data_IF_585499506398
#
_entry.id   IF_585499506398
#
_cell.length_a   1.000
_cell.length_b   1.000
_cell.length_c   1.000
_cell.angle_alpha   90.00
_cell.angle_beta   90.00
_cell.angle_gamma   90.00
#
_symmetry.space_group_name_H-M   'P 1'
#
loop_
_entity.id
_entity.type
_entity.pdbx_description
1 polymer ?
#
# COMPACT_ATOMS: atom_id res chain seq x y z
N UNK A 1 34.86 -0.93 18.81
CA UNK A 1 34.51 -1.32 17.74
C UNK A 1 34.16 -0.24 17.18
N UNK A 2 34.11 -0.20 15.42
CA UNK A 2 33.86 0.90 14.78
C UNK A 2 32.80 1.74 14.97
N UNK A 3 31.55 1.63 15.56
CA UNK A 3 30.01 1.96 16.12
C UNK A 3 29.23 0.52 15.28
N UNK A 4 29.64 -0.42 15.16
CA UNK A 4 29.06 -1.08 14.79
C UNK A 4 28.33 -2.19 15.78
N UNK A 5 26.90 -2.18 15.57
CA UNK A 5 26.11 -2.82 16.42
C UNK A 5 25.37 -4.02 16.09
N UNK A 6 25.46 -4.59 14.55
CA UNK A 6 24.94 -5.76 14.47
C UNK A 6 25.16 -5.66 13.15
N UNK A 7 26.07 -7.36 12.94
CA UNK A 7 26.55 -8.47 11.63
C UNK A 7 25.39 -9.04 11.12
N UNK A 8 25.15 -9.45 9.83
CA UNK A 8 24.17 -10.24 9.55
C UNK A 8 24.62 -11.11 8.04
N UNK A 9 24.26 -12.02 7.90
CA UNK A 9 24.13 -12.55 6.30
C UNK A 9 22.82 -13.36 5.87
N UNK A 10 22.56 -12.64 4.83
CA UNK A 10 21.31 -12.77 4.25
C UNK A 10 21.61 -14.38 2.58
N UNK A 11 21.45 -15.11 2.82
CA UNK A 11 21.82 -16.16 1.52
C UNK A 11 20.50 -16.47 0.58
N UNK A 12 20.89 -17.06 -0.70
CA UNK A 12 19.77 -16.77 -1.33
C UNK A 12 18.99 -17.98 -1.66
N UNK A 13 19.28 -19.17 0.00
CA UNK A 13 18.19 -19.81 -0.40
C UNK A 13 17.23 -19.59 0.79
N UNK A 14 16.71 -18.26 1.39
CA UNK A 14 16.15 -17.83 2.03
C UNK A 14 16.45 -17.49 4.18
N UNK A 15 17.77 -18.06 3.77
CA UNK A 15 18.19 -18.41 5.45
C UNK A 15 18.92 -17.30 6.24
N UNK A 16 18.68 -15.88 6.38
CA UNK A 16 19.44 -15.35 7.16
C UNK A 16 19.69 -15.31 8.90
N UNK A 17 21.19 -14.64 9.00
CA UNK A 17 21.44 -14.98 10.26
C UNK A 17 21.79 -12.93 10.75
N UNK A 18 21.74 -13.05 11.98
CA UNK A 18 21.99 -12.14 12.88
C UNK A 18 22.97 -12.32 13.93
N UNK A 19 23.41 -11.58 13.98
CA UNK A 19 24.58 -11.31 15.04
C UNK A 19 24.84 -9.98 15.76
N UNK A 20 24.37 -9.89 17.31
CA UNK A 20 24.36 -8.61 18.05
C UNK A 20 25.68 -8.26 18.41
N UNK A 21 26.09 -6.94 18.26
CA UNK A 21 28.04 -7.12 18.82
C UNK A 21 27.66 -5.94 19.69
N UNK A 22 26.54 -5.31 20.44
CA UNK A 22 26.52 -4.97 21.69
C UNK A 22 26.79 -5.37 23.15
N UNK A 23 27.16 -4.73 23.56
CA UNK A 23 27.42 -5.06 25.41
C UNK A 23 26.04 -5.57 26.32
N UNK A 24 26.22 -6.76 27.03
CA UNK A 24 25.03 -7.79 27.07
C UNK A 24 24.16 -6.48 28.28
N UNK A 25 24.48 -5.59 28.95
CA UNK A 25 23.67 -4.42 29.40
C UNK A 25 22.75 -3.66 28.93
N UNK A 26 23.34 -3.29 27.35
CA UNK A 26 22.47 -2.80 26.18
C UNK A 26 21.87 -3.99 25.41
N UNK A 27 22.04 -5.13 25.71
CA UNK A 27 20.70 -6.49 24.76
C UNK A 27 19.95 -6.72 25.51
N UNK A 28 19.98 -6.51 27.11
CA UNK A 28 18.76 -6.92 27.69
C UNK A 28 17.55 -6.21 28.07
N UNK A 29 17.92 -5.00 27.93
CA UNK A 29 16.90 -4.06 27.16
C UNK A 29 16.27 -3.41 25.84
N UNK A 30 16.83 -4.65 25.10
CA UNK A 30 16.70 -4.74 23.50
C UNK A 30 16.63 -5.09 22.94
N UNK A 31 16.15 -6.27 22.33
CA UNK A 31 16.77 -7.30 21.31
C UNK A 31 16.63 -6.91 19.94
N UNK A 32 17.45 -6.14 19.37
CA UNK A 32 17.92 -5.38 18.18
C UNK A 32 17.90 -6.50 17.29
N UNK A 33 18.46 -7.64 17.44
CA UNK A 33 18.47 -9.11 16.72
C UNK A 33 16.97 -9.03 16.13
N UNK A 34 16.23 -9.41 17.18
CA UNK A 34 15.00 -10.13 17.24
C UNK A 34 13.83 -8.89 15.88
N UNK A 35 14.08 -7.78 16.89
CA UNK A 35 13.75 -6.61 15.91
C UNK A 35 13.51 -6.60 14.28
N UNK A 36 15.22 -6.55 13.96
CA UNK A 36 15.63 -6.77 12.97
C UNK A 36 15.30 -7.66 11.86
N UNK A 37 15.99 -9.04 12.79
CA UNK A 37 15.23 -10.42 12.17
C UNK A 37 13.66 -10.30 11.76
N UNK A 38 13.02 -9.82 12.67
CA UNK A 38 11.36 -9.64 12.26
C UNK A 38 11.03 -8.36 11.16
N UNK A 39 11.39 -7.51 11.28
CA UNK A 39 11.63 -6.66 10.01
C UNK A 39 12.13 -7.44 8.81
N UNK A 40 13.08 -8.02 8.50
CA UNK A 40 14.07 -8.38 7.80
C UNK A 40 13.92 -9.99 7.62
N UNK A 41 13.11 -10.66 7.19
CA UNK A 41 12.48 -11.62 7.15
C UNK A 41 12.64 -12.27 5.73
N UNK A 42 12.37 -11.56 5.18
CA UNK A 42 12.58 -12.59 3.15
C UNK A 42 13.94 -12.43 2.92
N UNK A 43 14.61 -12.37 3.32
CA UNK A 43 16.55 -12.83 2.78
C UNK A 43 16.28 -11.86 1.57
N UNK A 44 16.10 -12.47 0.04
CA UNK A 44 16.05 -12.00 -0.75
C UNK A 44 15.46 -11.12 -1.69
N UNK A 45 14.26 -11.11 -0.58
CA UNK A 45 13.13 -9.81 -1.39
C UNK A 45 13.57 -8.39 -0.74
N UNK A 46 14.31 -8.85 0.61
CA UNK A 46 14.20 -7.25 0.89
C UNK A 46 15.75 -6.36 0.24
N UNK A 47 15.42 -5.45 0.41
CA UNK A 47 15.60 -4.07 0.16
C UNK A 47 16.97 -4.21 0.14
N UNK A 48 17.59 -4.23 0.57
CA UNK A 48 19.06 -4.28 1.07
C UNK A 48 20.04 -5.62 0.12
N UNK A 49 19.44 -6.64 0.10
CA UNK A 49 19.71 -7.83 -0.69
C UNK A 49 20.03 -7.14 -2.07
N UNK A 50 18.50 -7.06 -2.90
CA UNK A 50 18.41 -6.84 -4.07
C UNK A 50 19.16 -5.31 -4.19
N UNK A 51 19.20 -4.39 -3.29
CA UNK A 51 20.22 -2.82 -3.98
C UNK A 51 21.61 -4.20 -3.86
N UNK A 52 22.21 -4.00 -3.22
CA UNK A 52 23.95 -4.84 -3.31
C UNK A 52 24.23 -5.65 -4.31
N UNK A 53 23.16 -6.54 -4.70
CA UNK A 53 23.33 -7.43 -5.76
C UNK A 53 23.26 -6.46 -7.43
N UNK A 54 22.24 -5.72 -7.23
CA UNK A 54 22.20 -4.93 -8.42
C UNK A 54 23.48 -3.87 -8.43
N UNK A 55 24.35 -3.51 -7.12
CA UNK A 55 24.92 -2.41 -7.49
C UNK A 55 26.04 -2.73 -7.59
N UNK A 56 26.27 -4.22 -7.33
CA UNK A 56 27.62 -5.39 -8.07
C UNK A 56 27.85 -5.18 -9.06
N UNK A 57 26.89 -4.91 -9.94
CA UNK A 57 27.22 -5.31 -11.46
C UNK A 57 27.81 -3.94 -11.86
N UNK A 58 27.75 -2.59 -11.05
CA UNK A 58 28.21 -0.81 -11.19
C UNK A 58 30.04 -1.44 -11.08
N UNK A 59 30.27 -1.78 -9.64
CA UNK A 59 31.14 -1.84 -8.82
C UNK A 59 31.74 -3.39 -8.15
N UNK A 60 32.06 -3.85 -8.42
CA UNK A 60 32.06 -5.69 -7.43
C UNK A 60 32.99 -5.14 -6.02
N UNK A 61 33.12 -4.47 -5.31
CA UNK A 61 34.24 -4.41 -4.80
C UNK A 61 33.42 -3.23 -3.53
N UNK A 62 32.59 -2.62 -4.04
CA UNK A 62 31.72 -1.51 -3.46
C UNK A 62 30.76 -1.83 -2.44
N UNK A 63 30.63 -1.46 -1.09
CA UNK A 63 30.06 -1.39 -0.29
C UNK A 63 28.53 -0.72 -0.50
N UNK A 64 27.32 -0.86 -0.43
CA UNK A 64 26.56 -0.14 -0.08
C UNK A 64 25.67 0.38 0.78
N UNK A 65 25.74 1.81 1.19
CA UNK A 65 25.18 2.41 2.59
C UNK A 65 23.70 3.06 2.09
N UNK A 66 23.24 3.04 2.83
CA UNK A 66 21.59 3.28 3.06
C UNK A 66 21.28 3.63 4.32
N UNK A 67 20.60 4.42 4.64
CA UNK A 67 19.80 4.90 6.56
C UNK A 67 17.89 4.69 5.86
N UNK A 68 16.92 4.37 6.48
CA UNK A 68 16.14 4.58 6.68
C UNK A 68 15.29 5.71 6.32
N UNK A 69 14.04 5.96 5.51
CA UNK A 69 13.16 7.29 5.37
C UNK A 69 13.24 7.96 6.31
N UNK A 70 13.23 8.99 6.63
CA UNK A 70 13.09 10.63 7.09
C UNK A 70 13.15 10.38 8.77
N UNK A 71 14.73 9.59 8.74
CA UNK A 71 15.11 9.34 10.42
C UNK A 71 15.85 10.38 10.87
N UNK A 72 15.70 11.48 10.22
CA UNK A 72 16.57 12.83 11.23
C UNK A 72 16.44 13.03 12.55
N UNK A 73 14.76 12.96 12.95
CA UNK A 73 14.15 13.21 13.98
C UNK A 73 14.03 12.01 14.51
N UNK A 74 14.46 10.98 14.76
CA UNK A 74 14.19 10.06 15.61
C UNK A 74 15.68 9.73 16.72
N UNK A 75 15.08 9.15 17.64
CA UNK A 75 16.78 8.92 18.68
C UNK A 75 17.28 7.81 18.57
N UNK A 76 16.98 6.87 17.42
CA UNK A 76 18.02 5.71 17.52
C UNK A 76 17.83 5.50 15.86
N UNK A 77 19.13 6.16 15.54
CA UNK A 77 19.37 6.13 13.73
C UNK A 77 20.68 4.78 13.54
N UNK A 78 20.40 4.40 12.41
CA UNK A 78 21.44 3.30 11.98
C UNK A 78 21.43 3.04 10.44
N UNK A 79 23.07 3.23 9.98
CA UNK A 79 23.21 3.24 8.68
C UNK A 79 23.46 1.69 8.08
N UNK A 80 23.11 1.21 7.56
CA UNK A 80 23.01 -0.33 6.50
C UNK A 80 24.10 -0.41 6.04
N UNK A 81 25.18 -0.86 6.27
CA UNK A 81 26.31 -1.22 4.92
C UNK A 81 25.55 -2.51 4.23
N UNK A 82 26.06 -2.77 3.20
CA UNK A 82 25.70 -3.89 2.66
C UNK A 82 26.72 -4.50 1.26
N UNK A 83 26.54 -5.91 1.36
CA UNK A 83 28.17 -6.08 0.14
C UNK A 83 27.69 -7.21 -0.47
N UNK A 84 27.46 -7.50 -1.88
CA UNK A 84 27.07 -9.22 -2.50
C UNK A 84 27.96 -9.88 -2.65
N UNK A 85 28.07 -10.94 -2.24
CA UNK A 85 28.84 -12.16 -2.36
C UNK A 85 28.56 -12.90 -3.68
N UNK A 86 29.44 -12.43 -5.06
CA UNK A 86 29.00 -13.61 -6.07
C UNK A 86 30.23 -14.82 -6.23
N UNK A 87 29.43 -15.97 -6.24
CA UNK A 87 30.77 -17.27 -6.45
C UNK A 87 30.53 -17.34 -8.11
N UNK A 88 31.62 -18.21 -8.73
CA UNK A 88 31.61 -18.43 -9.75
C UNK A 88 33.29 -18.46 -10.57
N UNK A 89 33.06 -18.53 -11.55
CA UNK A 89 34.30 -18.54 -13.16
C UNK A 89 34.26 -18.29 -13.94
N UNK A 90 34.61 -17.31 -14.28
CA UNK A 90 34.53 -16.53 -15.59
C UNK A 90 33.51 -15.57 -15.43
N UNK A 91 32.36 -15.73 -16.34
CA UNK A 91 31.09 -15.48 -16.62
C UNK A 91 29.98 -15.77 -16.35
N UNK A 92 30.62 -17.30 -15.44
CA UNK A 92 29.81 -17.96 -14.98
C UNK A 92 29.44 -17.22 -13.04
N UNK A 93 29.58 -16.17 -12.76
CA UNK A 93 28.76 -15.72 -11.50
C UNK A 93 27.57 -15.10 -11.26
N UNK A 94 27.48 -16.19 -9.92
CA UNK A 94 25.70 -15.68 -9.42
C UNK A 94 26.26 -15.15 -8.02
N UNK A 95 25.04 -14.27 -7.49
CA UNK A 95 25.05 -14.22 -6.34
C UNK A 95 24.87 -15.33 -5.13
N UNK A 96 25.28 -15.69 -4.51
CA UNK A 96 25.60 -16.84 -3.19
C UNK A 96 24.94 -16.02 -1.77
N UNK A 97 25.08 -15.15 -1.51
CA UNK A 97 24.45 -14.29 -0.15
C UNK A 97 25.28 -12.89 -0.21
N UNK A 98 24.54 -11.93 0.67
CA UNK A 98 24.57 -10.79 0.92
C UNK A 98 25.00 -10.63 2.34
N UNK A 99 25.85 -10.05 2.63
CA UNK A 99 26.93 -9.56 4.29
C UNK A 99 26.18 -7.96 4.41
N UNK A 100 26.36 -7.65 5.46
CA UNK A 100 26.04 -6.32 5.86
C UNK A 100 26.40 -6.54 7.38
N UNK A 101 26.88 -4.98 7.63
CA UNK A 101 26.52 -4.20 8.89
C UNK A 101 25.91 -3.29 9.54
N UNK A 102 25.17 -3.40 10.32
CA UNK A 102 24.44 -1.65 11.31
C UNK A 102 25.68 -1.56 11.84
N UNK A 103 25.45 0.09 11.11
CA UNK A 103 26.67 1.27 12.11
C UNK A 103 25.62 2.01 12.87
N UNK A 104 25.68 2.45 14.13
CA UNK A 104 25.04 3.73 14.88
C UNK A 104 25.10 4.62 13.90
N UNK A 105 24.44 5.57 13.66
CA UNK A 105 24.43 6.91 12.43
C UNK A 105 25.17 8.15 13.19
N UNK A 106 25.57 8.23 14.71
CA UNK A 106 25.92 9.20 15.28
C UNK A 106 27.48 8.81 15.30
N UNK A 107 28.00 7.79 15.85
CA UNK A 107 29.57 7.54 15.57
C UNK A 107 29.77 7.48 13.63
N UNK A 108 29.36 6.91 13.25
CA UNK A 108 29.13 6.52 11.66
C UNK A 108 29.85 8.50 10.88
N UNK A 109 28.43 8.97 11.30
CA UNK A 109 28.74 11.00 11.18
C UNK A 109 29.66 11.47 11.51
N UNK A 110 30.10 11.25 13.27
CA UNK A 110 31.34 11.87 13.88
C UNK A 110 32.95 11.08 13.38
N UNK A 111 32.64 10.24 12.63
CA UNK A 111 34.24 9.58 12.15
C UNK A 111 34.08 10.53 10.75
N UNK A 112 33.21 9.85 10.01
CA UNK A 112 32.97 11.10 8.44
C UNK A 112 33.81 12.56 8.79
N UNK A 113 32.93 13.35 9.76
CA UNK A 113 33.60 14.54 9.89
C UNK A 113 35.37 14.44 10.40
N UNK A 114 35.99 13.47 11.36
CA UNK A 114 36.53 13.99 11.44
C UNK A 114 37.52 13.01 10.31
N UNK A 115 37.12 12.10 9.56
CA UNK A 115 38.03 12.14 8.10
C UNK A 115 37.99 13.46 7.54
N UNK A 116 36.91 14.51 7.26
CA UNK A 116 37.01 15.43 6.38
C UNK A 116 38.08 16.83 6.88
N UNK A 117 38.24 16.45 7.97
CA UNK A 117 38.95 17.73 8.58
C UNK A 117 40.85 16.92 8.69
N UNK A 118 40.73 15.71 8.28
CA UNK A 118 42.23 15.25 7.77
C UNK A 118 42.94 15.57 6.73
N UNK A 119 43.13 16.65 6.22
CA UNK A 119 43.64 17.35 4.71
C UNK A 119 44.87 17.02 5.24
N UNK A 120 45.46 15.76 4.52
CA UNK A 120 46.70 15.38 4.11
C UNK A 120 48.12 15.85 3.01
N UNK A 121 47.31 16.94 2.18
CA UNK A 121 47.98 18.17 1.05
C UNK A 121 47.86 19.25 1.84
N UNK A 122 49.31 19.60 1.28
CA UNK A 122 49.11 21.37 1.47
C UNK A 122 48.13 22.35 0.82
N UNK A 123 47.38 22.08 0.05
CA UNK A 123 46.67 22.41 -0.91
C UNK A 123 45.60 22.83 -0.33
N UNK A 124 44.82 22.56 0.82
CA UNK A 124 43.70 22.45 1.12
C UNK A 124 42.88 23.23 2.11
N UNK A 125 42.10 23.53 1.93
CA UNK A 125 41.51 25.37 1.83
C UNK A 125 39.73 24.97 2.49
N UNK A 126 39.53 23.68 2.60
CA UNK A 126 38.23 23.58 2.85
C UNK A 126 37.77 21.81 3.75
N UNK A 127 37.26 22.60 4.90
CA UNK A 127 37.03 21.45 6.46
C UNK A 127 35.54 21.72 6.35
N UNK A 128 35.03 20.80 6.53
CA UNK A 128 33.59 20.21 6.64
C UNK A 128 32.96 20.73 8.25
N UNK A 129 34.25 20.99 9.01
CA UNK A 129 33.76 21.56 10.53
C UNK A 129 33.56 23.07 10.81
N UNK A 130 33.85 23.65 9.22
CA UNK A 130 34.07 24.89 9.41
C UNK A 130 32.40 25.36 9.06
N UNK A 131 31.40 26.56 9.66
CA UNK A 131 30.14 27.18 9.51
C UNK A 131 30.15 27.30 7.89
N UNK A 132 31.06 28.20 7.03
CA UNK A 132 31.46 28.68 5.84
C UNK A 132 30.86 27.61 5.17
N UNK A 133 31.30 26.19 5.48
CA UNK A 133 30.71 24.75 4.62
C UNK A 133 29.57 24.06 5.06
N UNK A 134 28.54 23.63 4.15
CA UNK A 134 27.71 22.62 4.23
C UNK A 134 28.24 21.06 3.51
N UNK A 135 28.49 20.12 4.47
CA UNK A 135 29.27 18.56 4.01
C UNK A 135 27.89 18.28 3.82
N UNK A 136 27.53 17.43 2.80
CA UNK A 136 26.69 16.32 2.45
C UNK A 136 27.23 14.83 2.00
N UNK A 137 26.92 13.73 2.59
CA UNK A 137 27.23 12.65 1.82
C UNK A 137 25.79 11.57 1.85
N UNK A 138 25.68 12.00 0.19
CA UNK A 138 24.73 11.26 -0.76
C UNK A 138 24.71 9.85 -1.13
N UNK A 139 24.23 8.95 -1.26
CA UNK A 139 23.44 7.77 -1.83
C UNK A 139 23.24 7.68 -3.34
N UNK A 140 23.61 6.60 -4.03
CA UNK A 140 23.04 6.69 -5.31
C UNK A 140 21.74 7.25 -5.86
N UNK A 141 20.82 6.65 -5.15
CA UNK A 141 19.59 7.39 -5.30
C UNK A 141 19.37 9.02 -4.81
N UNK A 142 19.77 9.45 -4.18
CA UNK A 142 19.77 11.33 -3.86
C UNK A 142 19.36 11.06 -2.69
N UNK A 143 19.42 10.48 -1.81
CA UNK A 143 19.44 10.34 -0.52
C UNK A 143 20.35 10.63 0.28
N UNK A 144 20.11 11.48 1.35
CA UNK A 144 21.24 11.77 2.39
C UNK A 144 21.73 10.76 3.67
N UNK A 145 22.74 10.45 3.46
CA UNK A 145 23.36 9.71 4.57
C UNK A 145 24.01 10.45 5.94
N UNK A 146 24.82 11.70 6.05
CA UNK A 146 25.21 12.20 6.71
C UNK A 146 24.98 13.40 6.22
N UNK A 147 25.10 14.32 7.57
CA UNK A 147 24.54 16.20 6.93
C UNK A 147 24.85 16.40 8.54
N UNK A 148 25.41 17.40 8.68
CA UNK A 148 25.55 18.38 9.88
C UNK A 148 24.32 18.62 10.47
N UNK A 149 23.54 18.91 10.37
CA UNK A 149 21.73 18.68 10.50
C UNK A 149 21.43 17.78 10.31
N UNK A 150 20.82 17.01 11.72
CA UNK A 150 20.44 15.58 11.82
C UNK A 150 19.79 15.33 10.73
N UNK A 151 18.17 16.70 11.00
CA UNK A 151 17.19 16.55 9.99
C UNK A 151 17.04 16.21 8.85
N UNK A 152 18.10 16.24 8.23
CA UNK A 152 18.40 16.25 6.79
C UNK A 152 18.42 14.62 6.88
N UNK A 153 18.89 13.69 7.62
CA UNK A 153 19.28 12.40 7.31
C UNK A 153 18.02 11.47 6.67
N UNK A 154 18.18 10.65 5.96
CA UNK A 154 17.27 10.07 5.38
C UNK A 154 16.23 10.94 4.67
N UNK A 155 16.27 11.81 4.39
CA UNK A 155 15.50 12.97 3.71
C UNK A 155 15.48 12.76 2.47
N UNK A 156 14.88 12.56 0.83
CA UNK A 156 15.80 13.04 -0.37
C UNK A 156 15.86 14.71 -0.33
N UNK A 157 17.33 14.71 -0.87
CA UNK A 157 18.10 15.45 -1.25
C UNK A 157 17.25 16.87 -1.89
N UNK A 158 16.47 16.44 -3.12
CA UNK A 158 15.80 17.69 -3.44
C UNK A 158 14.93 17.92 -2.17
N UNK A 159 14.64 17.57 -1.22
CA UNK A 159 13.64 18.40 -0.27
C UNK A 159 14.59 19.30 0.49
N UNK A 160 15.77 19.35 0.52
CA UNK A 160 17.27 19.96 1.09
C UNK A 160 17.68 21.43 0.22
N UNK A 161 18.06 21.07 -0.98
CA UNK A 161 18.47 21.98 -2.20
C UNK A 161 18.02 21.37 -3.70
N UNK A 162 16.38 21.85 -4.03
CA UNK A 162 16.22 21.08 -5.86
C UNK A 162 17.30 22.09 -6.38
N UNK A 163 17.39 23.04 -6.31
CA UNK A 163 18.14 23.68 -7.23
C UNK A 163 20.08 23.15 -7.53
N UNK A 164 20.28 22.99 -6.37
CA UNK A 164 21.72 22.23 -6.78
C UNK A 164 21.44 20.58 -7.19
N UNK A 165 20.44 19.95 -6.56
CA UNK A 165 19.86 18.61 -7.30
C UNK A 165 19.91 18.55 -8.54
N UNK A 166 19.23 19.76 -9.07
CA UNK A 166 19.08 19.80 -10.70
C UNK A 166 20.38 20.54 -11.23
N UNK A 167 21.57 21.01 -10.65
CA UNK A 167 22.91 21.27 -11.11
C UNK A 167 23.41 19.69 -11.45
N UNK A 168 23.49 18.91 -10.36
CA UNK A 168 23.75 17.39 -11.19
C UNK A 168 23.46 16.84 -11.62
N UNK A 169 21.85 17.29 -11.65
CA UNK A 169 21.35 16.10 -13.37
C UNK A 169 22.02 16.63 -14.30
N UNK A 170 21.76 18.10 -14.52
CA UNK A 170 22.46 18.45 -15.45
C UNK A 170 24.21 18.77 -15.98
N UNK A 171 24.74 17.94 -14.82
CA UNK A 171 26.22 17.43 -14.86
C UNK A 171 26.28 15.93 -15.78
N UNK A 172 25.07 15.26 -15.55
CA UNK A 172 25.15 14.09 -15.83
C UNK A 172 25.26 13.34 -14.73
N UNK A 173 25.62 13.66 -13.71
CA UNK A 173 26.01 12.86 -12.16
C UNK A 173 24.84 12.35 -11.78
N UNK A 174 23.54 12.83 -12.04
CA UNK A 174 22.31 11.79 -11.56
C UNK A 174 21.15 11.67 -12.75
N UNK A 175 21.10 10.80 -13.21
CA UNK A 175 19.72 10.09 -14.25
C UNK A 175 18.45 10.90 -13.56
N UNK A 176 17.61 11.54 -14.17
CA UNK A 176 16.38 11.65 -13.91
C UNK A 176 15.75 10.00 -14.49
N UNK A 177 14.86 9.66 -13.94
CA UNK A 177 14.14 8.47 -14.61
C UNK A 177 12.44 8.91 -14.01
N UNK A 178 11.61 8.89 -14.98
CA UNK A 178 10.45 9.00 -15.28
C UNK A 178 9.46 7.57 -14.90
N UNK A 179 8.81 7.10 -13.60
CA UNK A 179 8.31 5.88 -13.25
C UNK A 179 6.39 6.54 -13.78
N UNK A 180 6.19 5.16 -14.06
CA UNK A 180 4.63 4.72 -14.46
C UNK A 180 4.13 3.87 -13.13
N UNK A 181 3.11 4.27 -11.91
CA UNK A 181 2.93 3.39 -11.05
C UNK A 181 1.05 2.97 -11.79
N UNK A 182 0.90 2.12 -12.99
CA UNK A 182 -0.75 1.71 -13.11
C UNK A 182 -1.52 0.79 -12.44
N UNK A 183 -0.74 0.87 -10.71
CA UNK A 183 -1.58 0.10 -9.85
C UNK A 183 -1.57 0.25 -9.02
N UNK A 184 -1.60 2.33 -8.69
CA UNK A 184 -1.88 3.08 -7.78
C UNK A 184 -3.63 3.38 -7.20
N UNK A 185 -3.15 3.84 -6.36
CA UNK A 185 -4.48 4.10 -5.17
C UNK A 185 -4.95 5.45 -5.23
N UNK A 186 -5.77 6.22 -6.05
CA UNK A 186 -5.87 7.84 -5.95
C UNK A 186 -6.92 7.73 -4.74
N UNK A 187 -7.53 8.60 -4.55
CA UNK A 187 -8.73 9.21 -3.02
C UNK A 187 -9.34 10.15 -4.02
N UNK A 188 -10.01 9.91 -3.91
CA UNK A 188 -11.46 11.27 -4.31
C UNK A 188 -11.88 11.83 -2.42
N UNK A 189 -12.10 12.55 -2.49
CA UNK A 189 -13.58 13.40 -1.42
C UNK A 189 -14.24 13.57 -1.71
N UNK A 190 -15.37 12.54 -0.93
CA UNK A 190 -16.77 12.24 -1.27
C UNK A 190 -17.32 13.75 -0.68
N UNK A 191 -17.77 14.64 -1.29
CA UNK A 191 -18.51 15.93 -1.13
C UNK A 191 -20.08 14.87 -0.50
N UNK A 192 -20.43 15.78 1.26
CA UNK A 192 -21.59 15.09 1.48
C UNK A 192 -22.38 15.36 0.31
N UNK A 193 -23.15 14.72 0.00
CA UNK A 193 -24.57 14.65 -1.06
C UNK A 193 -25.38 14.45 0.11
N UNK A 194 -26.04 15.14 0.27
CA UNK A 194 -27.31 14.70 1.52
C UNK A 194 -27.91 13.12 0.84
N UNK A 195 -27.77 12.54 1.97
CA UNK A 195 -28.61 11.69 1.42
C UNK A 195 -30.15 11.54 2.09
N UNK A 196 -30.35 12.85 1.88
CA UNK A 196 -32.25 13.03 1.39
C UNK A 196 -32.74 12.79 0.02
N UNK A 197 -32.55 11.18 -0.56
CA UNK A 197 -32.32 11.22 -1.96
C UNK A 197 -33.57 10.20 -1.82
N UNK A 198 -34.69 10.20 -0.95
CA UNK A 198 -35.43 9.20 -1.32
C UNK A 198 -36.54 9.74 -0.41
N UNK A 199 -37.79 10.62 -1.15
CA UNK A 199 -39.04 10.45 -0.66
C UNK A 199 -39.77 9.46 -1.17
N UNK A 200 -40.24 8.32 0.08
CA UNK A 200 -40.71 7.18 -0.01
C UNK A 200 -42.61 8.51 -0.32
N UNK A 201 -42.63 7.86 -1.34
CA UNK A 201 -44.26 8.06 -2.05
C UNK A 201 -45.58 8.25 -0.75
N UNK A 202 -46.21 8.86 0.07
CA UNK A 202 -46.58 8.71 1.07
C UNK A 202 -48.08 7.69 0.52
N UNK A 203 -48.19 7.44 -0.28
CA UNK A 203 -49.10 6.38 -1.01
C UNK A 203 -48.54 4.98 -0.71
N UNK A 204 -47.23 4.63 -1.02
CA UNK A 204 -46.19 3.35 -0.31
C UNK A 204 -46.30 3.34 1.17
N UNK A 205 -46.19 4.09 1.98
CA UNK A 205 -45.72 4.31 3.00
C UNK A 205 -47.28 3.75 3.37
N UNK A 206 -48.48 4.20 3.06
CA UNK A 206 -49.70 4.25 3.48
C UNK A 206 -50.06 2.39 2.97
N UNK A 207 -49.55 2.39 1.96
CA UNK A 207 -49.88 0.63 1.43
C UNK A 207 -49.17 -0.21 2.28
N UNK A 208 -48.38 0.00 2.74
CA UNK A 208 -47.14 -0.70 3.71
C UNK A 208 -47.36 -1.01 4.98
N UNK A 209 -48.38 0.12 5.62
CA UNK A 209 -49.09 -0.04 6.93
C UNK A 209 -50.34 -0.51 6.57
N UNK A 210 -51.34 -0.12 5.58
CA UNK A 210 -52.52 -1.19 5.64
C UNK A 210 -52.24 -2.67 5.75
N UNK A 211 -51.51 -3.11 4.43
CA UNK A 211 -50.86 -4.45 4.33
C UNK A 211 -49.97 -5.02 5.74
N UNK A 212 -49.94 -3.95 6.55
CA UNK A 212 -49.35 -4.60 8.10
C UNK A 212 -50.35 -4.50 8.72
N UNK A 213 -51.54 -4.13 8.97
CA UNK A 213 -52.46 -4.26 9.65
C UNK A 213 -53.44 -5.31 9.65
N UNK A 214 -53.29 -5.41 7.81
CA UNK A 214 -54.13 -6.47 7.37
C UNK A 214 -53.62 -7.70 8.00
N UNK A 215 -51.84 -8.18 8.07
CA UNK A 215 -51.34 -9.15 8.03
C UNK A 215 -52.25 -9.90 9.62
N UNK A 216 -51.55 -8.50 10.62
CA UNK A 216 -52.01 -9.18 11.70
C UNK A 216 -53.78 -9.17 12.48
N UNK A 217 -54.39 -8.43 11.88
CA UNK A 217 -55.89 -8.69 11.85
C UNK A 217 -55.53 -10.20 11.32
N UNK A 218 -55.48 -10.86 9.95
CA UNK A 218 -55.69 -12.01 9.24
C UNK A 218 -54.90 -12.95 10.43
N UNK A 219 -53.84 -12.98 10.75
CA UNK A 219 -53.51 -13.42 12.02
C UNK A 219 -53.93 -14.12 13.25
N UNK A 220 -54.68 -12.83 13.83
CA UNK A 220 -55.65 -12.34 15.04
C UNK A 220 -57.16 -13.59 14.54
N UNK A 221 -57.95 -13.65 12.87
CA UNK A 221 -58.96 -14.62 12.93
C UNK A 221 -58.03 -15.79 12.73
N UNK A 222 -56.85 -15.73 12.35
CA UNK A 222 -56.23 -17.80 12.29
C UNK A 222 -56.35 -18.02 13.81
N UNK A 223 -55.51 -17.39 14.67
CA UNK A 223 -55.57 -17.65 16.16
C UNK A 223 -56.84 -17.63 17.04
N UNK A 224 -58.13 -17.09 16.60
CA UNK A 224 -59.85 -17.47 16.87
C UNK A 224 -59.94 -18.79 15.99
N UNK A 225 -59.87 -18.91 15.24
CA UNK A 225 -60.15 -20.02 14.53
C UNK A 225 -59.75 -20.92 14.85
N UNK A 226 -58.48 -21.30 15.17
CA UNK A 226 -58.06 -22.03 15.63
C UNK A 226 -58.19 -22.34 17.18
N UNK A 227 -58.54 -21.34 17.86
CA UNK A 227 -59.26 -21.78 19.66
C UNK A 227 -60.30 -22.08 19.41
N UNK A 228 -61.85 -21.69 18.40
CA UNK A 228 -62.83 -22.25 18.44
C UNK A 228 -62.75 -23.89 17.86
N UNK A 229 -61.97 -24.06 17.10
CA UNK A 229 -61.54 -25.63 16.60
C UNK A 229 -61.24 -26.58 17.85
N UNK A 230 -60.47 -25.85 18.73
CA UNK A 230 -59.46 -26.11 20.10
C UNK A 230 -60.52 -26.44 21.26
N UNK A 231 -61.81 -25.76 21.12
CA UNK A 231 -62.50 -26.11 22.74
C UNK A 231 -63.40 -26.98 21.83
N UNK A 232 -63.24 -28.26 20.98
CA UNK A 232 -64.04 -29.42 20.38
C UNK A 232 -63.11 -30.57 20.93
N UNK A 233 -61.57 -30.02 20.96
CA UNK A 233 -60.40 -31.16 21.19
C UNK A 233 -59.77 -31.46 22.59
N UNK A 234 -60.33 -31.20 23.46
CA UNK A 234 -60.21 -30.93 24.19
C UNK A 234 -60.29 -32.37 26.02
N UNK A 235 -60.18 -33.22 25.10
CA UNK A 235 -59.75 -34.87 25.47
C UNK A 235 -58.44 -35.54 25.04
N UNK A 236 -57.41 -35.24 25.14
CA UNK A 236 -56.08 -36.13 25.15
C UNK A 236 -55.38 -35.02 25.85
N UNK A 237 -54.70 -35.85 27.01
CA UNK A 237 -53.42 -35.41 27.73
C UNK A 237 -52.26 -36.16 26.72
N UNK A 238 -51.53 -35.63 26.87
CA UNK A 238 -49.83 -35.81 27.20
C UNK A 238 -48.53 -34.96 26.93
N UNK A 239 -48.12 -34.97 27.56
CA UNK A 239 -46.29 -33.97 27.62
C UNK A 239 -45.89 -34.77 26.97
N UNK A 240 -43.98 -33.66 26.92
CA UNK A 240 -42.98 -33.56 26.80
C UNK A 240 -43.02 -32.90 25.02
N UNK A 241 -41.18 -32.01 25.11
CA UNK A 241 -40.14 -31.96 25.65
C UNK A 241 -39.25 -31.21 25.87
N UNK A 242 -38.64 -30.56 26.44
CA UNK A 242 -37.45 -29.58 25.87
C UNK A 242 -36.98 -29.51 24.82
N UNK A 243 -36.43 -28.49 24.26
CA UNK A 243 -35.94 -27.95 23.09
C UNK A 243 -34.45 -27.01 23.46
N UNK A 244 -33.16 -27.00 22.93
CA UNK A 244 -32.34 -26.84 23.42
C UNK A 244 -31.84 -25.21 23.29
N UNK A 245 -31.25 -24.80 24.33
CA UNK A 245 -30.72 -23.22 24.46
C UNK A 245 -29.80 -22.78 23.18
N UNK A 246 -30.52 -21.56 22.18
CA UNK A 246 -29.37 -20.91 21.36
C UNK A 246 -28.77 -19.83 21.88
N UNK A 247 -27.66 -20.62 22.23
CA UNK A 247 -26.13 -19.56 22.72
C UNK A 247 -26.19 -18.27 21.77
N UNK A 248 -26.29 -17.00 22.53
CA UNK A 248 -25.71 -15.74 21.56
C UNK A 248 -24.12 -15.51 21.42
N UNK A 249 -23.75 -15.63 20.23
CA UNK A 249 -22.59 -14.82 19.31
C UNK A 249 -22.73 -13.64 19.34
N UNK A 250 -21.03 -13.47 20.19
CA UNK A 250 -20.17 -12.63 20.05
C UNK A 250 -20.99 -11.40 19.33
N UNK A 251 -20.85 -10.30 20.63
CA UNK A 251 -20.41 -8.72 20.45
C UNK A 251 -18.93 -8.96 20.52
N UNK A 252 -18.14 -8.43 19.39
CA UNK A 252 -16.80 -8.18 19.57
C UNK A 252 -15.84 -7.78 18.95
N UNK A 253 -16.68 -7.26 17.85
CA UNK A 253 -16.04 -7.19 16.46
C UNK A 253 -15.99 -5.82 16.09
N UNK A 254 -16.87 -4.89 17.24
CA UNK A 254 -17.60 -3.67 16.80
C UNK A 254 -16.16 -2.60 17.38
N UNK A 255 -15.54 -2.41 18.49
CA UNK A 255 -14.76 -1.99 19.38
C UNK A 255 -13.01 -1.30 18.98
N UNK A 256 -13.12 -1.46 17.61
CA UNK A 256 -11.62 -1.05 17.23
C UNK A 256 -11.81 -0.30 15.59
N UNK A 257 -12.81 0.14 15.72
CA UNK A 257 -13.40 1.00 14.24
C UNK A 257 -12.95 2.52 14.64
N UNK A 258 -13.26 2.72 15.81
CA UNK A 258 -13.54 4.45 16.15
C UNK A 258 -12.79 5.24 16.29
N UNK A 259 -11.38 4.97 16.01
CA UNK A 259 -10.19 5.60 16.07
C UNK A 259 -9.73 6.11 14.91
N UNK A 260 -10.40 7.77 14.43
CA UNK A 260 -10.15 8.41 12.78
C UNK A 260 -11.55 7.72 12.09
N UNK A 261 -12.51 8.90 12.13
CA UNK A 261 -13.54 8.16 11.45
C UNK A 261 -12.90 9.66 9.93
N UNK A 262 -12.14 9.00 9.15
CA UNK A 262 -11.70 9.95 7.88
C UNK A 262 -12.65 10.33 7.46
N UNK A 263 -13.11 11.75 6.55
CA UNK A 263 -13.13 12.57 5.66
C UNK A 263 -13.92 10.82 4.66
N UNK A 264 -14.84 11.37 4.26
CA UNK A 264 -15.65 9.67 3.76
C UNK A 264 -14.39 10.52 2.38
N UNK A 265 -13.31 9.40 2.19
CA UNK A 265 -12.77 9.05 1.31
C UNK A 265 -12.73 8.11 0.11
N UNK A 266 -13.36 7.79 -0.88
CA UNK A 266 -13.67 7.21 -1.46
C UNK A 266 -12.04 6.54 -2.43
N UNK A 267 -11.33 5.35 -2.20
CA UNK A 267 -10.33 4.89 -3.00
C UNK A 267 -10.70 4.25 -4.20
N UNK A 268 -9.52 4.57 -5.40
CA UNK A 268 -10.32 4.14 -6.68
C UNK A 268 -8.45 3.45 -7.44
N UNK A 269 -8.63 2.85 -8.05
CA UNK A 269 -7.38 2.72 -9.38
C UNK A 269 -7.83 3.71 -9.81
N UNK A 270 -6.12 4.03 -9.70
CA UNK A 270 -5.70 5.37 -11.03
C UNK A 270 -4.40 5.14 -11.27
N UNK A 271 -3.57 6.08 -12.17
CA UNK A 271 -2.39 5.96 -13.22
C UNK A 271 -1.84 6.91 -12.32
N UNK A 272 -0.31 6.79 -11.70
CA UNK A 272 0.40 7.85 -10.84
C UNK A 272 1.88 8.08 -11.47
N UNK A 273 2.35 9.01 -11.98
CA UNK A 273 4.03 9.41 -12.35
C UNK A 273 4.64 10.45 -11.70
N UNK A 274 5.79 9.62 -11.08
CA UNK A 274 7.05 10.49 -11.07
C UNK A 274 8.46 9.97 -10.94
N UNK A 275 9.32 10.84 -10.61
CA UNK A 275 10.39 11.08 -11.07
C UNK A 275 11.38 10.36 -10.18
N UNK A 276 12.00 9.35 -10.66
CA UNK A 276 13.55 8.78 -9.38
C UNK A 276 14.77 9.12 -9.95
N UNK A 277 15.66 8.71 -9.12
CA UNK A 277 17.11 9.52 -9.69
C UNK A 277 17.99 8.13 -9.18
N UNK A 278 19.14 8.30 -10.42
CA UNK A 278 20.06 7.16 -9.92
C UNK A 278 21.35 7.60 -10.76
N UNK A 279 22.34 7.62 -9.63
CA UNK A 279 23.81 7.82 -10.49
C UNK A 279 24.61 7.42 -11.34
N UNK A 280 24.88 7.94 -12.04
CA UNK A 280 25.38 7.52 -13.38
C UNK A 280 26.97 7.02 -12.85
N UNK A 281 27.88 6.25 -13.57
CA UNK A 281 29.14 6.05 -13.80
C UNK A 281 29.72 7.39 -14.00
N UNK A 282 30.48 7.90 -13.09
CA UNK A 282 31.72 8.63 -13.08
C UNK A 282 32.84 7.81 -14.03
N UNK A 283 33.42 8.76 -14.97
CA UNK A 283 34.61 8.25 -15.97
C UNK A 283 35.50 8.82 -15.57
N UNK A 284 35.51 9.76 -14.16
CA UNK A 284 37.46 10.23 -13.74
C UNK A 284 36.77 10.51 -12.51
N UNK A 285 38.01 10.14 -11.85
CA UNK A 285 37.71 10.29 -9.97
C UNK A 285 38.30 11.86 -9.23
N UNK A 286 38.16 12.64 -10.64
CA UNK A 286 38.55 13.68 -10.14
C UNK A 286 37.74 14.48 -9.40
N UNK A 287 37.60 15.67 -8.08
CA UNK A 287 36.64 16.04 -7.98
C UNK A 287 36.13 17.25 -8.83
N UNK A 288 34.76 17.00 -9.06
CA UNK A 288 33.56 18.10 -10.16
C UNK A 288 33.74 18.89 -8.94
N UNK A 289 34.37 20.71 -9.72
CA UNK A 289 33.84 21.86 -9.54
C UNK A 289 33.16 22.70 -9.88
N UNK A 290 32.21 23.41 -9.41
CA UNK A 290 31.39 24.54 -10.09
C UNK A 290 30.68 25.35 -9.16
N UNK A 291 29.96 26.01 -9.97
CA UNK A 291 28.97 27.25 -8.83
C UNK A 291 27.90 26.98 -9.62
N UNK A 292 26.53 26.76 -8.78
CA UNK A 292 25.52 26.60 -8.75
C UNK A 292 24.37 28.32 -8.18
N UNK A 293 23.31 28.44 -8.89
CA UNK A 293 22.47 29.14 -8.47
C UNK A 293 21.27 28.92 -7.48
N UNK A 294 21.68 29.28 -5.59
CA UNK A 294 20.85 28.35 -4.99
C UNK A 294 19.97 29.26 -4.81
N UNK A 295 19.54 30.52 -4.94
CA UNK A 295 18.47 31.42 -5.44
C UNK A 295 18.86 32.48 -6.09
N UNK A 296 17.54 32.80 -7.09
CA UNK A 296 17.73 33.71 -7.86
C UNK A 296 18.79 35.45 -7.89
N UNK A 297 19.47 35.76 -6.75
CA UNK A 297 20.71 36.30 -6.80
C UNK A 297 21.54 35.97 -6.41
N UNK A 298 21.73 34.76 -5.72
CA UNK A 298 23.03 34.39 -5.10
C UNK A 298 23.61 32.97 -5.78
N UNK A 299 24.54 32.83 -5.70
CA UNK A 299 25.52 31.58 -6.11
C UNK A 299 26.64 30.78 -5.14
N UNK A 300 26.35 29.53 -5.22
CA UNK A 300 27.62 28.93 -4.03
C UNK A 300 28.38 27.77 -4.88
N UNK A 301 29.37 27.70 -4.79
CA UNK A 301 30.39 27.03 -5.05
C UNK A 301 30.19 25.43 -4.46
N UNK A 302 30.37 24.27 -5.30
CA UNK A 302 30.54 22.77 -4.92
C UNK A 302 31.40 22.33 -5.08
N UNK A 303 31.91 21.05 -4.42
CA UNK A 303 32.57 20.16 -4.91
C UNK A 303 31.73 18.65 -4.74
N UNK A 304 32.26 17.94 -5.64
CA UNK A 304 31.43 17.02 -6.04
C UNK A 304 32.41 15.90 -6.01
N UNK A 305 32.41 14.76 -4.87
CA UNK A 305 33.50 13.57 -5.54
C UNK A 305 32.94 12.10 -4.85
N UNK A 306 32.99 11.23 -5.64
CA UNK A 306 32.58 9.97 -5.75
C UNK A 306 33.30 9.42 -4.26
N UNK A 307 33.28 8.30 -3.37
CA UNK A 307 33.48 7.56 -2.08
C UNK A 307 34.17 6.57 -3.10
N UNK A 308 35.62 6.31 -3.01
CA UNK A 308 36.11 4.91 -3.78
C UNK A 308 35.44 3.80 -2.45
N UNK A 309 34.96 2.34 -3.78
CA UNK A 309 34.14 1.57 -3.02
C UNK A 309 32.67 1.55 -2.67
N UNK A 310 32.38 2.64 -2.57
CA UNK A 310 30.80 2.82 -1.44
C UNK A 310 30.29 3.15 -3.36
N UNK A 311 28.79 3.12 -2.83
CA UNK A 311 27.77 3.86 -3.89
C UNK A 311 27.65 5.68 -3.08
N UNK A 312 28.57 6.07 -2.19
CA UNK A 312 28.74 7.47 -2.00
C UNK A 312 29.21 7.95 -2.18
N UNK A 313 28.41 9.75 -2.39
CA UNK A 313 28.95 11.02 -3.29
C UNK A 313 29.11 11.94 -2.51
N UNK A 314 30.46 12.81 -1.62
CA UNK A 314 30.73 13.77 -1.20
C UNK A 314 30.49 14.94 -1.85
N UNK A 315 29.73 15.70 -1.10
CA UNK A 315 28.59 16.96 -1.89
C UNK A 315 29.53 17.98 -0.74
N UNK A 316 29.75 18.58 -1.05
CA UNK A 316 30.80 20.23 -0.45
C UNK A 316 30.15 21.39 -0.82
N UNK A 317 29.07 22.13 -0.26
CA UNK A 317 28.57 23.29 -0.83
C UNK A 317 29.42 24.72 0.31
N UNK A 318 29.82 25.50 -0.42
CA UNK A 318 30.33 26.62 -0.03
C UNK A 318 29.18 28.04 0.71
N UNK A 319 28.71 27.59 1.86
CA UNK A 319 27.52 28.34 2.78
C UNK A 319 27.96 29.93 2.61
N UNK A 320 27.74 30.68 1.47
CA UNK A 320 27.91 32.06 1.16
C UNK A 320 26.41 32.90 1.42
N UNK A 321 25.84 32.07 0.59
CA UNK A 321 24.59 32.92 0.17
C UNK A 321 23.68 32.62 1.63
N UNK A 322 22.66 34.03 1.86
CA UNK A 322 21.77 33.83 2.88
C UNK A 322 20.22 33.89 2.70
N UNK A 323 20.27 33.04 1.48
CA UNK A 323 18.92 32.66 0.95
C UNK A 323 17.97 30.97 1.43
N UNK A 324 16.87 30.67 1.86
CA UNK A 324 16.60 29.65 1.82
C UNK A 324 16.65 28.75 0.51
N UNK A 325 16.86 26.95 0.75
CA UNK A 325 16.83 26.80 -0.95
C UNK A 325 15.38 26.76 -1.03
N UNK A 326 15.26 26.02 -2.43
CA UNK A 326 14.02 25.37 -2.53
C UNK A 326 13.82 24.13 -2.71
N UNK A 327 13.06 23.44 -2.44
CA UNK A 327 12.57 22.35 -1.79
C UNK A 327 11.44 21.58 -2.78
N UNK A 328 11.50 20.36 -3.49
CA UNK A 328 11.15 19.45 -4.40
C UNK A 328 11.18 18.13 -3.29
N UNK A 329 9.56 17.40 -3.13
CA UNK A 329 9.45 16.40 -2.77
C UNK A 329 8.90 15.65 -3.97
N UNK A 330 9.31 14.10 -3.51
CA UNK A 330 9.31 12.76 -4.93
C UNK A 330 7.65 12.63 -4.34
N UNK A 331 6.85 13.44 -5.29
CA UNK A 331 4.98 12.94 -4.74
C UNK A 331 4.67 12.13 -6.24
N UNK A 332 3.99 11.36 -6.13
CA UNK A 332 3.08 10.76 -7.47
C UNK A 332 2.31 11.46 -7.60
N UNK A 333 2.26 12.03 -8.93
CA UNK A 333 0.76 12.78 -9.29
C UNK A 333 0.31 12.28 -10.09
N UNK A 334 -1.17 12.37 -10.05
CA UNK A 334 -2.30 11.03 -10.62
C UNK A 334 -2.02 11.58 -12.35
N UNK A 335 -2.23 10.81 -12.86
CA UNK A 335 -2.38 11.55 -14.37
C UNK A 335 -3.60 11.23 -14.71
N UNK A 336 -3.87 12.21 -15.06
CA UNK A 336 -5.28 12.41 -15.81
C UNK A 336 -5.43 12.28 -17.16
N UNK A 337 -5.68 11.63 -17.64
CA UNK A 337 -5.94 11.46 -19.52
C UNK A 337 -6.86 12.27 -19.82
N UNK A 338 -6.78 13.42 -20.88
CA UNK A 338 -7.29 14.61 -21.32
C UNK A 338 -7.65 13.48 -22.75
N UNK A 339 -9.05 13.31 -22.84
CA UNK A 339 -9.61 12.58 -24.09
C UNK A 339 -9.38 10.99 -24.41
N UNK A 340 -9.94 10.44 -25.44
CA UNK A 340 -10.25 9.43 -26.38
C UNK A 340 -8.36 7.98 -25.68
N UNK A 341 -8.16 8.13 -24.91
CA UNK A 341 -7.31 6.93 -24.39
C UNK A 341 -7.57 6.00 -25.68
N UNK A 342 -8.36 5.62 -25.98
CA UNK A 342 -8.56 4.99 -27.20
C UNK A 342 -7.32 5.20 -28.52
N UNK A 343 -7.24 6.08 -29.01
CA UNK A 343 -6.32 6.25 -29.96
C UNK A 343 -4.99 6.16 -29.77
N UNK A 344 -4.53 6.56 -28.92
CA UNK A 344 -3.06 6.13 -28.35
C UNK A 344 -2.47 4.67 -27.85
N UNK A 345 -3.76 4.09 -27.24
CA UNK A 345 -4.17 2.82 -27.38
C UNK A 345 -3.73 1.79 -28.58
N UNK A 346 -4.40 2.03 -29.90
CA UNK A 346 -4.38 1.52 -31.06
C UNK A 346 -2.88 1.77 -31.63
N UNK A 347 -2.07 2.76 -31.21
CA UNK A 347 -0.86 2.86 -31.83
C UNK A 347 0.27 1.73 -30.84
N UNK A 348 -0.22 1.79 -29.80
CA UNK A 348 1.05 0.12 -28.63
C UNK A 348 0.69 -0.92 -29.93
N UNK A 349 1.26 -1.29 -30.81
CA UNK A 349 1.43 -2.24 -31.82
C UNK A 349 2.26 -3.87 -30.48
N UNK A 350 1.21 -4.21 -29.87
CA UNK A 350 1.95 -4.82 -28.85
C UNK A 350 1.43 -6.42 -29.65
N UNK A 351 2.70 -7.06 -30.23
CA UNK A 351 2.86 -8.24 -30.57
C UNK A 351 2.36 -9.31 -29.64
N UNK A 352 0.40 -9.48 -29.72
CA UNK A 352 0.46 -10.62 -29.17
C UNK A 352 0.63 -11.86 -30.14
N UNK A 353 1.09 -12.71 -29.82
CA UNK A 353 0.71 -13.63 -30.37
C UNK A 353 -0.76 -14.39 -30.39
N UNK A 354 -1.60 -14.33 -31.83
CA UNK A 354 -2.84 -15.22 -31.50
C UNK A 354 -2.42 -16.61 -31.14
N UNK A 355 -3.85 -16.97 -30.35
CA UNK A 355 -4.33 -18.95 -30.11
C UNK A 355 -3.39 -19.24 -31.70
N UNK A 356 -2.52 -20.27 -31.32
CA UNK A 356 -1.92 -21.16 -32.36
C UNK A 356 -2.94 -22.44 -32.91
N UNK A 357 -4.12 -22.16 -32.26
CA UNK A 357 -5.60 -23.04 -32.59
C UNK A 357 -6.33 -22.26 -32.92
N UNK A 358 -7.14 -22.86 -33.68
CA UNK A 358 -8.45 -22.50 -34.87
C UNK A 358 -9.29 -21.81 -33.46
N UNK A 359 -9.67 -20.76 -34.49
CA UNK A 359 -11.08 -20.24 -33.01
C UNK A 359 -12.10 -20.22 -33.90
N UNK A 360 -12.82 -21.18 -33.36
CA UNK A 360 -14.09 -21.88 -33.35
C UNK A 360 -15.05 -20.58 -32.95
N UNK A 361 -15.76 -20.41 -33.48
CA UNK A 361 -17.00 -19.46 -33.20
C UNK A 361 -18.41 -20.07 -33.55
N UNK A 362 -18.11 -21.16 -34.15
CA UNK A 362 -19.65 -21.77 -34.37
C UNK A 362 -19.48 -23.23 -34.54
N UNK A 363 -20.44 -24.08 -34.36
CA UNK A 363 -20.69 -25.65 -34.16
C UNK A 363 -21.75 -25.90 -35.69
N UNK A 364 -21.52 -26.61 -36.34
CA UNK A 364 -22.47 -27.08 -37.43
C UNK A 364 -23.92 -27.40 -36.77
N UNK A 365 -23.49 -28.19 -35.29
CA UNK A 365 -24.90 -28.99 -34.62
C UNK A 365 -25.86 -27.72 -34.06
N UNK A 366 -24.98 -26.50 -33.89
CA UNK A 366 -25.74 -25.41 -32.83
C UNK A 366 -26.59 -24.95 -33.46
N UNK A 367 -27.35 -24.96 -34.62
CA UNK A 367 -28.53 -24.75 -35.62
C UNK A 367 -29.75 -25.66 -35.07
N UNK A 368 -29.23 -26.98 -34.15
CA UNK A 368 -30.41 -27.98 -33.92
C UNK A 368 -31.08 -27.64 -32.30
N UNK A 369 -30.10 -26.67 -31.76
CA UNK A 369 -30.56 -26.37 -30.56
C UNK A 369 -31.32 -24.84 -30.48
N UNK A 370 -32.51 -25.23 -30.52
CA UNK A 370 -33.70 -24.12 -30.64
C UNK A 370 -34.17 -23.65 -28.89
N UNK A 371 -32.95 -24.00 -28.15
CA UNK A 371 -33.15 -23.77 -26.88
C UNK A 371 -32.92 -21.94 -26.58
N UNK A 372 -33.25 -21.43 -26.51
CA UNK A 372 -32.60 -19.82 -26.28
C UNK A 372 -33.75 -19.86 -24.96
N UNK A 373 -32.49 -19.19 -23.68
CA UNK A 373 -33.26 -19.30 -22.21
C UNK A 373 -34.36 -17.72 -22.24
N UNK A 374 -34.99 -18.80 -21.77
CA UNK A 374 -36.23 -17.60 -22.30
C UNK A 374 -36.23 -17.13 -20.21
N UNK A 375 -36.38 -15.81 -20.60
CA UNK A 375 -35.99 -14.89 -19.08
C UNK A 375 -37.57 -15.03 -18.15
N UNK A 376 -37.18 -15.67 -17.15
CA UNK A 376 -38.35 -15.75 -15.99
C UNK A 376 -38.89 -14.36 -16.03
N UNK A 377 -40.17 -14.04 -16.36
CA UNK A 377 -40.82 -12.85 -16.29
C UNK A 377 -41.60 -13.47 -14.65
N UNK A 378 -40.87 -12.94 -13.82
CA UNK A 378 -41.98 -13.24 -12.15
C UNK A 378 -43.13 -12.05 -12.51
N UNK A 379 -44.21 -12.78 -13.28
CA UNK A 379 -45.58 -12.24 -12.80
C UNK A 379 -45.78 -12.02 -11.98
N UNK A 380 -46.49 -10.72 -11.05
CA UNK A 380 -46.92 -10.73 -9.42
C UNK A 380 -47.98 -11.66 -9.48
N UNK A 381 -48.17 -12.44 -8.86
CA UNK A 381 -49.30 -13.68 -8.55
C UNK A 381 -50.66 -12.19 -7.93
N UNK A 382 -51.45 -12.83 -9.37
CA UNK A 382 -52.51 -12.58 -9.36
C UNK A 382 -53.44 -13.25 -8.24
N UNK A 383 -54.19 -12.97 -7.74
CA UNK A 383 -54.43 -13.48 -6.25
C UNK A 383 -55.63 -14.18 -6.69
N UNK A 384 -56.04 -15.06 -6.99
CA UNK A 384 -56.86 -16.60 -7.03
C UNK A 384 -57.06 -17.29 -6.08
N UNK A 385 -55.61 -17.24 -5.22
CA UNK A 385 -55.44 -18.45 -4.42
C UNK A 385 -56.19 -17.97 -2.85
N UNK A 386 -56.54 -16.56 -2.70
CA UNK A 386 -56.91 -16.85 -1.29
C UNK A 386 -58.51 -16.55 -2.01
N UNK A 387 -58.74 -15.94 -3.39
CA UNK A 387 -60.69 -15.60 -3.37
C UNK A 387 -60.89 -16.95 -3.11
N UNK A 388 -60.53 -17.84 -3.86
CA UNK A 388 -61.20 -19.30 -4.77
C UNK A 388 -61.25 -20.24 -2.85
N UNK A 389 -60.14 -19.76 -2.03
CA UNK A 389 -60.39 -20.40 -0.80
C UNK A 389 -61.46 -19.63 0.37
N UNK A 390 -61.62 -18.70 0.43
CA UNK A 390 -62.34 -18.29 0.80
C UNK A 390 -64.25 -18.23 0.45
N UNK A 391 -64.55 -18.42 -0.84
CA UNK A 391 -65.39 -18.78 -1.38
C UNK A 391 -65.60 -20.91 -1.24
N UNK A 392 -64.84 -21.70 -0.82
CA UNK A 392 -64.68 -22.97 -0.31
C UNK A 392 -65.63 -23.15 0.68
N UNK A 393 -64.93 -22.35 1.43
CA UNK A 393 -65.30 -22.11 3.12
C UNK A 393 -66.06 -21.72 3.09
N UNK A 394 -66.68 -20.73 2.63
CA UNK A 394 -68.32 -19.56 2.88
C UNK A 394 -69.20 -20.97 2.08
N UNK A 395 -69.32 -21.73 1.07
CA UNK A 395 -70.03 -22.55 0.56
C UNK A 395 -70.16 -23.69 1.67
N UNK A 396 -68.78 -24.65 2.28
CA UNK A 396 -68.66 -25.41 3.00
C UNK A 396 -69.69 -25.34 4.50
N UNK A 397 -69.98 -23.98 4.64
CA UNK A 397 -70.15 -23.01 5.68
C UNK A 397 -72.01 -23.18 6.01
N UNK A 398 -72.47 -22.64 4.95
CA UNK A 398 -73.80 -22.26 4.62
C UNK A 398 -74.27 -24.30 4.28
N UNK A 399 -73.76 -25.19 3.66
CA UNK A 399 -73.96 -26.83 3.46
C UNK A 399 -74.10 -27.03 4.91
N UNK A 400 -73.19 -26.89 5.56
CA UNK A 400 -73.49 -27.21 6.59
C UNK A 400 -74.71 -26.73 7.69
N UNK A 401 -74.86 -25.49 7.41
CA UNK A 401 -75.81 -25.40 8.34
C UNK A 401 -76.98 -25.06 8.18
N UNK A 402 -77.28 -25.81 6.84
CA UNK A 402 -78.22 -26.17 5.84
C UNK A 402 -78.93 -27.61 6.62
N UNK A 403 -77.65 -28.16 6.36
CA UNK A 403 -77.40 -29.72 7.12
C UNK A 403 -78.15 -29.79 8.44
N UNK A 404 -77.45 -28.62 9.41
CA UNK A 404 -77.90 -28.87 10.87
C UNK A 404 -79.36 -28.42 11.41
N UNK A 405 -80.07 -27.27 10.29
CA UNK A 405 -80.88 -26.91 10.51
C UNK A 405 -82.28 -27.77 9.79
N UNK A 406 -82.08 -29.02 8.87
CA UNK A 406 -82.69 -29.88 8.61
C UNK A 406 -82.89 -31.35 9.90
N UNK A 407 -81.86 -31.21 10.34
CA UNK A 407 -82.05 -32.32 11.33
C UNK A 407 -82.64 -32.30 12.49
N UNK A 408 -83.25 -30.89 13.05
CA UNK A 408 -83.74 -30.24 14.22
C UNK A 408 -85.32 -29.92 13.32
N UNK A 409 -85.97 -30.16 12.55
CA UNK A 409 -87.61 -29.97 12.61
C UNK A 409 -88.09 -31.55 12.50
#
# INVERSE_FOLDING_TARGET
>A
MFGITLSFVATRSGLSRFEDHRPDEERSNSSLESTFADVYNRATDELFYRRAVEYYRFNSSAFVFSVPFNVGEQSTNYVLGSHALFFGSGNKRAPAAVVGLLFKHNYFAQRFFNFSTLCLKSSCKINCSSPETDCFLLDNNGYVIVSEQQSHTGRFFGEVDRNMLKTMVELGIYKQIEMFDYQSICVQEVKDSSVAGVFRNPVSILSTVFLWIWSHLSMIFIHLYINSVNILGALSEFPYGRGPDLVHGSEDFAEKASTLLPNKTMPYPCDKKFYLYEMQKMTNDEPITGDYSKCEFCAEKYILQPVPFTNLILLVLQAVCPCSPETEKIVPQEIIYDGECTAERHHVDRTTAPPNITCHNHHPEEQEFKTCGSGWYTYPPNQPFVSMLTISITVFHFVFIKHLLAVNN
#
